data_IF_034555461761
#
_entry.id   IF_034555461761
#
_cell.length_a   1.000
_cell.length_b   1.000
_cell.length_c   1.000
_cell.angle_alpha   90.00
_cell.angle_beta   90.00
_cell.angle_gamma   90.00
#
_symmetry.space_group_name_H-M   'P 1'
#
loop_
_entity.id
_entity.type
_entity.pdbx_description
1 polymer ?
#
# COMPACT_ATOMS: atom_id res chain seq x y z
N UNK A 1 3.46 6.29 -14.41
CA UNK A 1 4.74 6.72 -13.73
C UNK A 1 4.29 7.03 -12.22
N UNK A 2 3.13 7.80 -11.80
CA UNK A 2 2.62 7.97 -10.66
C UNK A 2 1.84 7.05 -10.09
N UNK A 3 1.35 6.17 -10.87
CA UNK A 3 1.00 4.71 -10.50
C UNK A 3 2.28 4.10 -9.81
N UNK A 4 3.00 3.56 -10.37
CA UNK A 4 4.29 3.25 -9.68
C UNK A 4 5.29 3.76 -9.04
N UNK A 5 5.08 4.84 -8.98
CA UNK A 5 5.91 5.97 -7.84
C UNK A 5 5.03 5.45 -6.31
N UNK A 6 3.29 5.62 -6.80
CA UNK A 6 2.78 5.17 -5.38
C UNK A 6 2.61 3.86 -5.12
N UNK A 7 3.09 3.08 -5.88
CA UNK A 7 3.04 1.63 -5.20
C UNK A 7 4.38 1.54 -4.95
N UNK A 8 5.73 1.63 -5.28
CA UNK A 8 6.55 1.89 -4.56
C UNK A 8 6.87 2.40 -3.52
N UNK A 9 6.27 3.59 -2.78
CA UNK A 9 5.99 4.29 -1.83
C UNK A 9 4.99 3.68 -1.07
N UNK A 10 3.80 3.23 -1.08
CA UNK A 10 3.29 1.97 -0.14
C UNK A 10 3.68 0.80 0.20
N UNK A 11 4.78 -0.07 -0.89
CA UNK A 11 5.85 -0.93 -0.43
C UNK A 11 6.77 -0.77 0.58
N UNK A 12 7.38 0.62 0.46
CA UNK A 12 8.36 1.11 1.22
C UNK A 12 7.82 1.01 2.60
N UNK A 13 6.77 2.21 2.90
CA UNK A 13 5.88 2.18 4.07
C UNK A 13 5.78 0.72 4.45
N UNK A 14 5.30 -0.22 3.91
CA UNK A 14 4.94 -1.21 4.60
C UNK A 14 6.45 -2.44 5.26
N UNK A 15 7.58 -2.32 4.51
CA UNK A 15 8.82 -2.99 4.78
C UNK A 15 8.97 -2.45 6.38
N UNK A 16 9.03 -0.76 6.08
CA UNK A 16 9.49 0.27 7.54
C UNK A 16 8.72 -0.74 8.48
N UNK A 17 7.18 -0.78 8.31
CA UNK A 17 6.33 -0.94 9.18
C UNK A 17 6.96 -2.66 9.73
N UNK A 18 6.94 -3.35 8.83
CA UNK A 18 7.11 -4.82 9.16
C UNK A 18 8.65 -5.24 10.09
N UNK A 19 9.47 -3.98 9.63
CA UNK A 19 10.90 -4.06 10.28
C UNK A 19 11.25 -3.40 11.67
N UNK A 20 9.99 -2.43 11.93
CA UNK A 20 10.48 -1.49 12.98
C UNK A 20 8.80 -1.30 13.98
N UNK A 21 7.55 -1.55 13.55
CA UNK A 21 6.53 -1.85 13.88
C UNK A 21 6.32 -0.40 14.24
N UNK A 22 6.46 0.83 13.30
CA UNK A 22 6.12 2.37 13.36
C UNK A 22 4.46 2.40 13.06
N UNK A 23 4.11 2.80 14.19
CA UNK A 23 2.48 3.34 13.66
C UNK A 23 1.82 4.06 12.02
N UNK A 24 2.96 5.10 12.50
CA UNK A 24 3.25 6.07 10.77
C UNK A 24 3.42 5.19 9.91
N UNK A 25 3.79 4.37 9.86
CA UNK A 25 4.69 3.64 8.49
C UNK A 25 3.31 3.28 8.07
N UNK A 26 2.78 2.17 8.86
CA UNK A 26 1.32 1.37 8.57
C UNK A 26 0.50 2.37 8.23
N UNK A 27 -0.07 3.69 8.94
CA UNK A 27 -0.90 4.55 8.18
C UNK A 27 -0.36 4.92 7.29
N UNK A 28 0.62 5.62 6.71
CA UNK A 28 0.97 5.94 5.11
C UNK A 28 0.89 4.19 4.23
N UNK A 29 1.28 3.46 4.43
CA UNK A 29 1.33 2.56 3.61
C UNK A 29 -0.03 2.25 3.65
N UNK A 30 -1.19 2.00 4.59
CA UNK A 30 -2.78 2.22 3.91
C UNK A 30 -3.55 2.89 3.30
N UNK A 31 -3.14 4.49 3.98
CA UNK A 31 -3.65 5.50 2.32
C UNK A 31 -2.89 5.23 1.34
N UNK A 32 -1.84 4.93 0.83
CA UNK A 32 -1.51 4.97 -0.44
C UNK A 32 -1.92 3.48 -0.88
N UNK A 33 -2.01 2.35 -0.41
CA UNK A 33 -2.54 1.28 -1.01
C UNK A 33 -4.26 1.75 -0.93
N UNK A 34 -4.92 2.08 -0.01
CA UNK A 34 -6.27 2.48 -0.12
C UNK A 34 -6.47 3.37 -2.02
N UNK A 35 -5.44 4.70 -1.83
CA UNK A 35 -5.45 5.48 -3.19
C UNK A 35 -4.86 4.53 -4.29
N UNK A 36 -4.43 3.17 -4.00
CA UNK A 36 -3.57 2.53 -5.53
C UNK A 36 -5.16 1.56 -6.06
N UNK A 37 -5.98 1.46 -4.94
CA UNK A 37 -7.52 0.71 -5.49
C UNK A 37 -8.77 1.44 -5.76
N UNK A 38 -8.38 2.67 -5.85
CA UNK A 38 -9.63 3.36 -6.26
C UNK A 38 -9.06 4.15 -7.62
N UNK A 39 -8.36 4.02 -8.23
CA UNK A 39 -7.29 4.47 -9.57
C UNK A 39 -7.96 3.84 -10.46
N UNK A 40 -9.11 4.41 -10.98
CA UNK A 40 -9.82 3.29 -12.11
C UNK A 40 -9.21 2.91 -13.70
N UNK A 41 -7.76 2.97 -13.17
CA UNK A 41 -6.84 2.53 -14.75
C UNK A 41 -6.13 0.95 -14.03
N UNK A 42 -6.36 0.84 -12.55
CA UNK A 42 -6.07 -0.35 -12.21
C UNK A 42 -6.20 -1.59 -12.55
N UNK A 43 -5.10 -2.08 -13.08
CA UNK A 43 -4.71 -4.03 -13.91
C UNK A 43 -5.26 -4.17 -12.70
N UNK A 44 -6.39 -5.15 -12.55
CA UNK A 44 -7.07 -5.96 -11.25
C UNK A 44 -6.10 -6.90 -10.66
N UNK A 45 -4.94 -7.09 -11.05
CA UNK A 45 -3.99 -8.00 -10.34
C UNK A 45 -3.24 -6.77 -9.09
N UNK A 46 -2.55 -5.34 -9.60
CA UNK A 46 -2.76 -4.65 -8.67
C UNK A 46 -3.77 -4.47 -7.19
N UNK A 47 -4.78 -4.20 -7.97
CA UNK A 47 -6.00 -4.03 -6.98
C UNK A 47 -6.33 -5.24 -6.12
N UNK A 48 -6.22 -6.39 -6.36
CA UNK A 48 -6.19 -7.30 -5.54
C UNK A 48 -5.12 -7.31 -4.49
N UNK A 49 -3.65 -7.03 -5.10
CA UNK A 49 -2.54 -6.99 -3.98
C UNK A 49 -2.57 -5.62 -3.10
N UNK A 50 -3.39 -4.75 -3.38
CA UNK A 50 -3.16 -3.70 -2.52
C UNK A 50 -4.44 -4.33 -1.59
N UNK A 51 -5.24 -5.03 -1.92
CA UNK A 51 -6.58 -5.42 -0.89
C UNK A 51 -5.71 -6.15 0.20
N UNK A 52 -5.33 -7.51 -0.32
CA UNK A 52 -4.08 -8.42 0.49
C UNK A 52 -2.94 -7.45 1.24
N UNK A 53 -2.64 -6.45 0.82
CA UNK A 53 -1.45 -6.20 1.76
C UNK A 53 -2.20 -4.92 2.75
N UNK A 54 -3.29 -4.27 2.42
CA UNK A 54 -4.38 -3.71 3.65
C UNK A 54 -4.27 -4.72 4.63
N UNK A 55 -5.03 -5.68 4.06
CA UNK A 55 -5.68 -6.79 5.26
C UNK A 55 -4.46 -6.84 6.18
N UNK A 56 -3.15 -7.46 5.89
CA UNK A 56 -2.01 -7.90 6.39
C UNK A 56 -1.54 -6.09 7.45
N UNK A 57 -1.75 -5.14 6.59
CA UNK A 57 -1.63 -4.08 7.95
C UNK A 57 -2.72 -3.64 8.88
N UNK A 58 -4.05 -4.21 8.43
CA UNK A 58 -5.41 -4.03 9.20
C UNK A 58 -4.74 -4.87 10.90
N UNK A 59 -4.23 -5.97 10.50
CA UNK A 59 -3.68 -7.06 11.71
C UNK A 59 -2.74 -6.49 12.73
#
# INVERSE_FOLDING_TARGET
>A
METQNLLIAALTHLIQFQSSHCVIARERALMMFEALSDLKESNTEIEDLCLQANALLAT
#
